data_IF_547601836739
#
_entry.id   IF_547601836739
#
_cell.length_a   1.000
_cell.length_b   1.000
_cell.length_c   1.000
_cell.angle_alpha   90.00
_cell.angle_beta   90.00
_cell.angle_gamma   90.00
#
_symmetry.space_group_name_H-M   'P 1'
#
loop_
_entity.id
_entity.type
_entity.pdbx_description
1 polymer ?
#
# COMPACT_ATOMS: atom_id res chain seq x y z
N UNK A 1 25.55 -1.30 13.74
CA UNK A 1 24.35 -0.91 13.62
C UNK A 1 23.75 -0.06 12.47
N UNK A 2 23.02 -1.18 11.44
CA UNK A 2 23.28 -1.02 10.17
C UNK A 2 21.91 0.06 10.32
N UNK A 3 22.14 1.55 9.79
CA UNK A 3 21.08 2.70 9.58
C UNK A 3 20.28 1.79 8.42
N UNK A 4 18.76 1.77 9.29
CA UNK A 4 17.40 1.06 8.25
C UNK A 4 16.58 2.27 8.11
N UNK A 5 17.55 3.36 8.05
CA UNK A 5 16.64 5.30 7.35
C UNK A 5 16.96 4.71 6.16
N UNK A 6 16.20 3.81 5.38
CA UNK A 6 16.13 4.03 3.79
C UNK A 6 15.01 4.60 3.81
N UNK A 7 15.20 6.00 3.11
CA UNK A 7 13.93 6.57 3.31
C UNK A 7 12.81 6.09 2.14
N UNK A 8 11.56 6.54 2.43
CA UNK A 8 10.63 6.16 1.42
C UNK A 8 10.96 6.25 0.23
N UNK A 9 11.03 4.97 -0.50
CA UNK A 9 10.68 5.13 -2.33
C UNK A 9 10.04 5.78 -2.80
N UNK A 10 10.45 7.01 -3.27
CA UNK A 10 9.50 7.39 -4.28
C UNK A 10 9.01 7.00 -5.12
N UNK A 11 8.05 6.22 -6.13
CA UNK A 11 7.36 5.80 -7.09
C UNK A 11 6.35 6.45 -8.03
N UNK A 12 6.53 7.12 -9.40
CA UNK A 12 5.11 7.30 -9.85
C UNK A 12 4.68 6.53 -10.18
N UNK A 13 3.18 6.55 -10.09
CA UNK A 13 2.60 5.78 -9.76
C UNK A 13 1.15 6.46 -11.30
N UNK A 14 1.00 5.34 -12.22
CA UNK A 14 0.22 5.56 -13.28
C UNK A 14 -0.91 4.54 -12.83
N UNK A 15 -2.44 5.30 -12.70
CA UNK A 15 -3.61 4.77 -12.20
C UNK A 15 -4.92 5.90 -13.03
N UNK A 16 -5.95 4.73 -12.79
CA UNK A 16 -6.87 5.40 -13.48
C UNK A 16 -7.61 6.20 -12.31
N UNK A 17 -8.00 7.19 -13.39
CA UNK A 17 -8.92 8.39 -12.22
C UNK A 17 -10.14 7.39 -11.55
N UNK A 18 -10.83 6.59 -11.73
CA UNK A 18 -12.05 5.96 -11.08
C UNK A 18 -11.39 5.06 -10.06
N UNK A 19 -10.38 4.62 -10.11
CA UNK A 19 -9.62 4.09 -9.25
C UNK A 19 -8.86 4.96 -7.58
N UNK A 20 -8.08 6.07 -8.15
CA UNK A 20 -7.95 7.29 -7.42
C UNK A 20 -9.06 7.26 -6.43
N UNK A 21 -10.20 7.94 -6.94
CA UNK A 21 -11.52 8.61 -6.52
C UNK A 21 -12.18 7.73 -5.47
N UNK A 22 -11.75 5.83 -5.48
CA UNK A 22 -12.29 5.38 -4.94
C UNK A 22 -11.55 5.54 -3.64
N UNK A 23 -10.14 5.15 -4.28
CA UNK A 23 -8.81 5.15 -2.83
C UNK A 23 -8.91 6.22 -1.87
N UNK A 24 -9.15 7.76 -2.63
CA UNK A 24 -9.26 8.73 -1.77
C UNK A 24 -10.37 8.68 -1.02
N UNK A 25 -11.57 8.27 -1.55
CA UNK A 25 -13.29 8.26 -0.57
C UNK A 25 -12.72 7.56 1.08
N UNK A 26 -12.20 6.31 0.37
CA UNK A 26 -11.93 5.12 1.45
C UNK A 26 -10.76 5.85 2.42
N UNK A 27 -9.67 6.57 1.89
CA UNK A 27 -8.56 7.15 2.78
C UNK A 27 -9.43 7.98 3.82
N UNK A 28 -10.10 8.75 3.18
CA UNK A 28 -10.98 10.21 3.67
C UNK A 28 -12.01 9.57 5.22
N UNK A 29 -12.92 8.42 4.84
CA UNK A 29 -13.50 7.50 5.65
C UNK A 29 -12.16 7.07 6.82
N UNK A 30 -11.13 6.58 6.49
CA UNK A 30 -10.63 6.05 7.46
C UNK A 30 -9.56 7.10 8.43
N UNK A 31 -10.02 8.18 8.19
CA UNK A 31 -8.68 9.43 8.43
C UNK A 31 -7.28 9.35 8.12
N UNK A 32 -7.19 8.84 7.03
CA UNK A 32 -5.70 8.58 6.27
C UNK A 32 -5.54 9.38 5.41
N UNK A 33 -4.01 9.86 5.30
CA UNK A 33 -3.50 10.48 4.15
C UNK A 33 -3.90 9.49 2.40
N UNK A 34 -4.10 9.75 1.19
CA UNK A 34 -4.38 8.98 0.24
C UNK A 34 -2.68 8.13 -0.06
N UNK A 35 -1.57 8.76 0.26
CA UNK A 35 -0.55 7.82 0.24
C UNK A 35 -0.96 6.66 1.42
N UNK A 36 -0.48 7.21 3.07
CA UNK A 36 -0.59 6.11 3.59
C UNK A 36 -1.84 5.00 3.35
N UNK A 37 -3.04 5.20 2.51
CA UNK A 37 -3.73 4.03 2.56
C UNK A 37 -3.34 3.02 0.98
N UNK A 38 -2.57 4.04 -0.07
CA UNK A 38 -1.86 3.03 -0.78
C UNK A 38 -0.56 2.34 -0.34
N UNK A 39 -0.29 2.70 1.19
CA UNK A 39 0.91 1.96 1.11
C UNK A 39 0.46 0.84 2.39
N UNK A 40 -1.00 0.87 3.32
CA UNK A 40 -1.34 -0.03 3.62
C UNK A 40 -2.19 -1.10 2.86
N UNK A 41 -2.73 -0.48 1.67
CA UNK A 41 -3.07 -1.84 1.08
C UNK A 41 -2.19 -2.92 0.29
N UNK A 42 -0.79 -1.85 -0.65
CA UNK A 42 0.12 -2.37 -0.65
C UNK A 42 0.82 -3.57 0.05
N UNK A 43 0.71 -2.90 1.33
CA UNK A 43 1.50 -3.87 2.14
C UNK A 43 0.26 -5.23 3.20
N UNK A 44 -0.69 -5.21 2.93
CA UNK A 44 -2.00 -5.99 2.77
C UNK A 44 -1.47 -6.99 1.61
N UNK A 45 -2.14 -6.99 0.64
CA UNK A 45 -1.62 -7.61 -0.43
C UNK A 45 -0.56 -8.05 -0.68
N UNK A 46 0.84 -7.95 0.03
CA UNK A 46 2.13 -8.57 0.13
C UNK A 46 1.61 -9.52 1.15
N UNK A 47 1.61 -9.56 2.75
CA UNK A 47 1.22 -10.33 3.64
C UNK A 47 0.50 -11.13 2.56
N UNK A 48 -0.88 -10.99 2.32
CA UNK A 48 -1.77 -12.05 2.00
C UNK A 48 -1.04 -13.05 0.80
N UNK A 49 -0.63 -12.12 0.12
CA UNK A 49 0.47 -13.22 -0.95
C UNK A 49 1.17 -13.96 -0.43
N UNK A 50 2.18 -13.97 0.40
CA UNK A 50 3.29 -14.33 1.31
C UNK A 50 2.82 -15.36 2.25
N UNK A 51 1.01 -15.68 2.75
CA UNK A 51 0.55 -16.30 3.07
C UNK A 51 0.26 -17.39 2.74
N UNK A 52 -0.70 -17.11 1.56
CA UNK A 52 -1.31 -17.86 0.60
C UNK A 52 -0.01 -18.98 -0.13
N UNK A 53 1.71 -18.68 0.02
CA UNK A 53 2.61 -18.99 -0.34
C UNK A 53 3.10 -20.11 0.11
N UNK A 54 3.05 -19.89 1.79
CA UNK A 54 3.27 -21.17 2.70
C UNK A 54 1.76 -22.00 2.98
N UNK A 55 0.76 -22.06 2.56
CA UNK A 55 -0.09 -22.93 3.03
C UNK A 55 -0.26 -23.90 1.81
N UNK A 56 0.98 -23.56 0.64
CA UNK A 56 1.19 -24.53 -0.55
C UNK A 56 2.28 -25.13 -0.70
N UNK A 57 2.93 -24.83 0.43
CA UNK A 57 4.22 -26.16 0.47
C UNK A 57 4.20 -26.81 1.91
#
# INVERSE_FOLDING_TARGET
>A
MEQKDKGKKQILLRISPKLWEELAAWAEDDFRSINGQIEYLLTECVKKRKKGKKEQE
#
